data_IF_407722291910
#
_entry.id   IF_407722291910
#
_cell.length_a   1.000
_cell.length_b   1.000
_cell.length_c   1.000
_cell.angle_alpha   90.00
_cell.angle_beta   90.00
_cell.angle_gamma   90.00
#
_symmetry.space_group_name_H-M   'P 1'
#
loop_
_entity.id
_entity.type
_entity.pdbx_description
1 polymer ?
#
# COMPACT_ATOMS: atom_id res chain seq x y z
N UNK A 1 3.87 13.20 28.62
CA UNK A 1 3.49 13.54 28.07
C UNK A 1 2.27 12.03 27.24
N UNK A 2 0.64 12.28 27.00
CA UNK A 2 0.14 11.61 26.43
C UNK A 2 1.11 11.96 25.07
N UNK A 3 1.34 10.88 24.17
CA UNK A 3 2.39 11.14 22.85
C UNK A 3 1.19 10.83 21.67
N UNK A 4 -0.05 12.34 21.78
CA UNK A 4 -0.72 12.37 20.83
C UNK A 4 -0.82 12.72 19.47
N UNK A 5 -0.66 11.62 18.47
CA UNK A 5 -0.91 12.02 16.91
C UNK A 5 -1.45 13.88 16.75
N UNK A 6 -0.57 14.63 15.47
CA UNK A 6 -0.55 15.94 15.61
C UNK A 6 -1.36 15.76 14.18
N UNK A 7 -2.27 17.02 13.42
CA UNK A 7 -2.63 16.89 11.84
C UNK A 7 -0.98 17.61 11.15
N UNK A 8 0.35 18.29 11.86
CA UNK A 8 1.40 18.18 11.03
C UNK A 8 1.84 17.18 11.20
N UNK A 9 1.98 15.94 11.90
CA UNK A 9 2.30 14.81 11.68
C UNK A 9 1.85 14.00 10.51
N UNK A 10 0.65 14.35 10.21
CA UNK A 10 -0.25 13.76 9.95
C UNK A 10 -0.22 14.04 8.30
N UNK A 11 0.28 15.21 8.13
CA UNK A 11 0.62 15.94 6.99
C UNK A 11 1.47 15.70 6.93
N UNK A 12 3.02 15.33 7.21
CA UNK A 12 4.14 14.62 6.35
C UNK A 12 3.87 13.47 6.18
N UNK A 13 3.25 12.84 6.92
CA UNK A 13 2.32 11.05 6.36
C UNK A 13 2.17 11.20 5.10
N UNK A 14 1.11 12.14 4.88
CA UNK A 14 0.04 11.99 3.51
C UNK A 14 1.39 12.74 2.26
N UNK A 15 1.94 13.80 2.32
CA UNK A 15 3.18 13.81 1.51
C UNK A 15 3.72 12.73 1.16
N UNK A 16 4.40 12.12 2.20
CA UNK A 16 5.56 11.48 1.80
C UNK A 16 4.75 9.84 0.96
N UNK A 17 3.58 9.58 1.73
CA UNK A 17 3.05 8.17 1.18
C UNK A 17 2.17 8.81 -0.02
N UNK A 18 2.11 9.75 -0.64
CA UNK A 18 1.31 10.10 -1.91
C UNK A 18 2.67 10.14 -3.20
N UNK A 19 4.02 10.58 -2.54
CA UNK A 19 5.15 10.05 -3.42
C UNK A 19 5.54 8.48 -3.37
N UNK A 20 5.34 7.84 -2.30
CA UNK A 20 5.51 6.26 -2.58
C UNK A 20 4.50 5.68 -3.65
N UNK A 21 3.82 6.16 -3.62
CA UNK A 21 2.28 6.04 -4.65
C UNK A 21 2.83 6.28 -5.87
N UNK A 22 2.96 7.27 -6.11
CA UNK A 22 3.68 7.61 -7.12
C UNK A 22 4.18 7.14 -8.12
N UNK A 23 5.50 6.95 -7.06
CA UNK A 23 6.95 6.05 -7.20
C UNK A 23 6.26 4.86 -7.92
N UNK A 24 5.63 3.91 -7.27
CA UNK A 24 4.94 3.14 -7.66
C UNK A 24 3.91 3.05 -9.07
N UNK A 25 3.06 4.05 -9.45
CA UNK A 25 2.75 3.83 -10.68
C UNK A 25 3.78 4.22 -11.47
N UNK A 26 5.00 5.03 -11.79
CA UNK A 26 6.26 5.58 -12.22
C UNK A 26 6.71 4.16 -12.67
N UNK A 27 6.87 3.17 -11.24
CA UNK A 27 7.68 2.04 -12.02
C UNK A 27 6.82 0.90 -12.54
N UNK A 28 6.07 0.79 -12.59
CA UNK A 28 4.67 -0.14 -13.20
C UNK A 28 4.09 0.48 -14.99
N UNK A 29 4.24 1.72 -15.24
CA UNK A 29 4.01 2.28 -16.66
C UNK A 29 4.51 1.19 -17.46
N UNK A 30 5.70 0.76 -16.99
CA UNK A 30 6.04 0.55 -18.55
C UNK A 30 6.62 -0.79 -18.80
N UNK A 31 6.42 -1.58 -17.78
CA UNK A 31 6.08 -2.99 -17.20
C UNK A 31 5.04 -3.51 -18.36
N UNK A 32 5.33 -4.70 -19.21
CA UNK A 32 4.91 -5.81 -19.99
C UNK A 32 4.06 -6.54 -19.33
N UNK A 33 2.71 -6.41 -20.26
CA UNK A 33 1.79 -7.63 -18.93
C UNK A 33 1.88 -8.89 -18.91
N UNK A 34 2.64 -9.37 -19.58
CA UNK A 34 3.65 -11.20 -19.21
C UNK A 34 4.28 -10.73 -17.81
N UNK A 35 4.79 -9.74 -17.71
CA UNK A 35 5.73 -9.74 -15.96
C UNK A 35 4.91 -9.80 -14.72
N UNK A 36 3.63 -9.29 -15.00
CA UNK A 36 2.54 -9.40 -13.88
C UNK A 36 2.61 -10.65 -13.61
N UNK A 37 2.47 -11.60 -14.51
CA UNK A 37 2.19 -13.07 -14.28
C UNK A 37 3.62 -13.79 -13.67
N UNK A 38 4.73 -13.46 -14.22
CA UNK A 38 6.24 -14.15 -13.97
C UNK A 38 6.06 -13.97 -12.40
N UNK A 39 6.09 -15.50 -12.55
CA UNK A 39 6.71 -16.46 -10.83
C UNK A 39 8.51 -16.30 -11.11
N UNK A 40 8.96 -15.65 -9.99
CA UNK A 40 10.36 -15.84 -9.94
C UNK A 40 10.59 -17.20 -9.53
N UNK A 41 12.20 -17.31 -9.93
CA UNK A 41 12.24 -18.89 -8.80
C UNK A 41 11.95 -19.61 -7.49
N UNK A 42 10.87 -20.34 -8.15
CA UNK A 42 10.32 -21.38 -6.88
C UNK A 42 11.25 -21.89 -6.41
N UNK A 43 11.53 -21.01 -4.91
CA UNK A 43 11.84 -22.09 -3.53
C UNK A 43 11.11 -21.65 -2.14
N UNK A 44 12.03 -22.29 -1.14
CA UNK A 44 10.83 -22.36 -0.07
C UNK A 44 10.65 -21.11 0.78
N UNK A 45 11.00 -19.89 0.36
CA UNK A 45 11.41 -19.10 1.25
C UNK A 45 10.55 -17.49 0.77
N UNK A 46 9.91 -18.15 -0.69
CA UNK A 46 9.58 -16.98 -1.21
C UNK A 46 7.83 -17.11 -1.17
N UNK A 47 7.10 -16.82 0.28
CA UNK A 47 5.35 -16.64 0.15
C UNK A 47 5.43 -15.92 0.95
N UNK A 48 3.58 -15.21 0.86
CA UNK A 48 3.24 -14.23 1.64
C UNK A 48 2.07 -14.99 2.50
N UNK A 49 2.54 -15.07 3.96
CA UNK A 49 1.25 -15.90 4.70
C UNK A 49 1.49 -17.51 4.23
N UNK A 50 0.57 -17.93 4.98
CA UNK A 50 0.00 -19.43 4.45
C UNK A 50 -0.90 -19.33 3.27
N UNK A 51 -0.73 -18.73 2.58
CA UNK A 51 -2.19 -18.23 1.15
C UNK A 51 -1.40 -17.76 -0.10
N UNK A 52 -0.38 -17.22 -0.13
CA UNK A 52 0.34 -16.91 -1.47
C UNK A 52 1.75 -17.72 -1.05
N UNK A 53 1.72 -18.54 -2.06
CA UNK A 53 2.51 -19.70 -2.53
C UNK A 53 3.53 -18.87 -3.69
N UNK A 54 2.94 -17.78 -4.08
CA UNK A 54 3.75 -17.26 -5.46
C UNK A 54 4.18 -16.01 -5.15
N UNK A 55 4.96 -15.64 -5.32
CA UNK A 55 5.17 -13.91 -5.38
C UNK A 55 4.87 -13.74 -6.74
N UNK A 56 4.29 -12.85 -7.66
CA UNK A 56 4.33 -11.83 -8.72
C UNK A 56 3.88 -10.74 -8.62
N UNK A 57 4.04 -9.87 -9.43
CA UNK A 57 3.83 -8.36 -9.25
C UNK A 57 2.60 -7.89 -9.75
N UNK A 58 1.40 -8.93 -10.65
CA UNK A 58 0.23 -9.11 -10.69
C UNK A 58 -0.13 -9.61 -9.00
N UNK A 59 -0.07 -10.43 -8.15
CA UNK A 59 -0.48 -10.61 -6.49
C UNK A 59 0.39 -9.24 -5.76
N UNK A 60 1.49 -8.82 -6.04
CA UNK A 60 1.75 -7.39 -4.73
C UNK A 60 0.98 -6.60 -5.34
N UNK A 61 0.51 -6.09 -6.66
CA UNK A 61 -0.70 -4.96 -6.98
C UNK A 61 -2.21 -5.31 -6.46
N UNK A 62 -2.30 -6.25 -6.52
CA UNK A 62 -3.92 -6.91 -6.10
C UNK A 62 -3.44 -7.19 -4.28
N UNK A 63 -2.22 -7.18 -3.93
CA UNK A 63 -2.21 -7.04 -2.44
C UNK A 63 -2.48 -5.51 -1.80
N UNK A 64 -2.05 -4.29 -2.84
CA UNK A 64 -2.02 -3.44 -2.14
C UNK A 64 -3.38 -2.83 -2.34
N UNK A 65 -4.21 -3.11 -3.62
CA UNK A 65 -5.58 -2.65 -3.81
C UNK A 65 -6.68 -3.34 -2.72
N UNK A 66 -6.16 -4.55 -2.26
CA UNK A 66 -7.30 -5.13 -1.04
C UNK A 66 -7.12 -4.33 -0.11
N UNK A 67 -5.56 -4.56 0.36
CA UNK A 67 -5.38 -4.40 1.77
C UNK A 67 -5.68 -2.54 2.31
N UNK A 68 -4.94 -2.02 1.85
CA UNK A 68 -4.36 -0.52 2.17
C UNK A 68 -5.56 0.47 2.13
N UNK A 69 -6.95 0.35 0.95
CA UNK A 69 -7.91 0.97 1.37
C UNK A 69 -8.79 0.39 2.25
N UNK A 70 -8.74 -1.11 2.38
CA UNK A 70 -9.18 -1.31 3.11
C UNK A 70 -9.72 -0.94 4.80
N UNK A 71 -7.80 -0.95 5.13
CA UNK A 71 -7.22 -0.57 6.28
C UNK A 71 -7.70 1.02 6.55
N UNK A 72 -7.68 2.15 5.24
CA UNK A 72 -8.08 3.35 5.67
C UNK A 72 -9.58 3.43 5.85
N UNK A 73 -10.07 2.77 5.09
CA UNK A 73 -11.82 2.58 5.59
C UNK A 73 -12.07 2.30 6.77
N UNK A 74 -11.41 1.18 7.14
CA UNK A 74 -12.02 0.42 8.71
C UNK A 74 -11.58 1.48 9.59
N UNK A 75 -10.12 2.24 9.48
CA UNK A 75 -9.85 2.73 10.71
C UNK A 75 -10.26 4.21 10.40
N UNK A 76 -11.23 4.85 9.57
CA UNK A 76 -12.17 6.11 9.72
C UNK A 76 -13.22 5.83 10.15
N UNK A 77 -14.16 4.87 9.50
CA UNK A 77 -15.47 4.51 9.81
C UNK A 77 -15.34 3.66 11.31
N UNK A 78 -14.57 3.25 12.01
CA UNK A 78 -14.58 2.53 12.84
C UNK A 78 -14.32 3.03 14.23
N UNK A 79 -15.65 2.82 15.53
CA UNK A 79 -14.94 3.40 16.58
C UNK A 79 -13.37 3.16 17.12
N UNK A 80 -13.32 3.79 18.35
CA UNK A 80 -11.59 3.91 19.20
C UNK A 80 -11.86 2.13 19.79
N UNK A 81 -10.62 1.44 19.38
CA UNK A 81 -10.66 -0.07 19.72
C UNK A 81 -11.18 -0.93 18.98
N UNK A 82 -11.82 -0.12 17.44
CA UNK A 82 -11.72 -1.28 16.32
C UNK A 82 -10.60 -2.50 16.39
N UNK A 83 -11.22 -3.68 16.22
CA UNK A 83 -10.07 -4.89 15.53
C UNK A 83 -10.27 -4.74 14.24
N UNK A 84 -9.23 -4.41 13.34
CA UNK A 84 -9.48 -4.07 11.80
C UNK A 84 -10.10 -5.53 11.29
N UNK A 85 -10.57 -5.55 10.70
CA UNK A 85 -11.47 -6.83 10.52
C UNK A 85 -10.44 -7.21 9.06
N UNK A 86 -10.81 -8.17 8.24
CA UNK A 86 -10.39 -8.84 7.41
C UNK A 86 -10.48 -8.13 5.97
N UNK A 87 -9.74 -8.03 4.86
CA UNK A 87 -10.13 -7.37 3.68
C UNK A 87 -11.79 -7.86 3.20
N UNK A 88 -13.01 -7.81 2.87
CA UNK A 88 -13.90 -8.36 2.20
C UNK A 88 -14.42 -7.67 0.67
N UNK A 89 -13.24 -6.57 0.44
CA UNK A 89 -13.64 -6.24 -1.07
C UNK A 89 -12.91 -6.91 -2.28
N UNK A 90 -13.13 -7.87 -1.71
CA UNK A 90 -12.41 -8.98 -3.69
C UNK A 90 -13.09 -8.57 -4.26
N UNK A 91 -14.21 -8.18 -4.54
CA UNK A 91 -14.84 -8.08 -5.72
C UNK A 91 -14.84 -6.64 -6.48
N UNK A 92 -13.59 -6.16 -5.87
CA UNK A 92 -13.14 -4.77 -6.44
C UNK A 92 -12.33 -5.38 -7.88
N UNK A 93 -11.76 -6.45 -7.65
CA UNK A 93 -10.63 -7.51 -8.72
C UNK A 93 -11.42 -8.38 -9.39
N UNK A 94 -12.75 -8.49 -9.24
CA UNK A 94 -13.09 -9.39 -9.91
C UNK A 94 -13.23 -9.00 -11.13
N UNK A 95 -12.47 -10.05 -12.33
CA UNK A 95 -12.64 -9.92 -13.77
C UNK A 95 -11.32 -9.03 -14.62
N UNK A 96 -10.47 -8.20 -13.68
CA UNK A 96 -9.44 -7.75 -13.88
C UNK A 96 -8.55 -8.45 -13.89
N UNK A 97 -7.88 -8.27 -15.39
CA UNK A 97 -6.51 -8.98 -15.77
C UNK A 97 -5.55 -8.48 -15.10
N UNK A 98 -4.39 -9.61 -15.03
CA UNK A 98 -3.08 -8.77 -14.57
C UNK A 98 -2.32 -7.92 -16.05
N UNK A 99 -1.97 -6.94 -15.56
CA UNK A 99 -1.16 -6.38 -16.34
C UNK A 99 -1.74 -4.75 -16.22
N UNK A 100 -1.62 -3.91 -17.48
CA UNK A 100 -1.75 -2.29 -16.92
C UNK A 100 -3.06 -1.93 -16.91
N UNK A 101 -3.94 -3.23 -16.95
CA UNK A 101 -6.02 -2.88 -16.30
C UNK A 101 -5.42 -3.10 -15.02
N UNK A 102 -4.82 -3.81 -14.44
CA UNK A 102 -4.78 -3.86 -12.93
C UNK A 102 -3.62 -2.53 -12.40
N UNK A 103 -2.69 -2.24 -12.91
CA UNK A 103 -2.41 -0.41 -13.00
C UNK A 103 -3.30 0.67 -12.94
N UNK A 104 -3.88 0.54 -13.62
CA UNK A 104 -4.99 1.42 -13.77
C UNK A 104 -6.22 1.39 -12.88
N UNK A 105 -6.79 -0.04 -12.84
CA UNK A 105 -7.34 -0.53 -11.14
C UNK A 105 -6.80 0.51 -10.12
N UNK A 106 -5.76 -0.02 -9.88
CA UNK A 106 -4.67 0.32 -8.80
C UNK A 106 -5.29 1.69 -8.62
N UNK A 107 -4.58 2.35 -9.60
CA UNK A 107 -5.04 3.95 -9.95
C UNK A 107 -5.97 4.40 -9.19
N UNK A 108 -7.21 3.60 -9.89
CA UNK A 108 -8.41 4.31 -9.23
C UNK A 108 -8.66 4.02 -7.61
N UNK A 109 -8.20 2.80 -7.09
CA UNK A 109 -8.39 2.45 -5.49
C UNK A 109 -7.55 3.43 -4.87
N UNK A 110 -6.15 3.64 -5.26
CA UNK A 110 -5.92 4.43 -4.48
C UNK A 110 -6.10 5.72 -4.70
N UNK A 111 -6.45 6.85 -5.27
CA UNK A 111 -7.24 8.12 -5.89
C UNK A 111 -8.23 8.19 -4.63
N UNK A 112 -9.05 7.07 -4.34
CA UNK A 112 -10.31 6.76 -3.40
C UNK A 112 -9.74 6.49 -1.77
N UNK A 113 -8.57 5.94 -1.90
CA UNK A 113 -8.27 5.78 -0.44
C UNK A 113 -7.53 7.33 0.31
N UNK A 114 -7.27 7.60 -0.94
CA UNK A 114 -5.95 8.95 -0.41
C UNK A 114 -6.94 10.00 0.13
N UNK A 115 -8.27 10.20 -0.91
CA UNK A 115 -9.77 10.97 -0.73
C UNK A 115 -9.91 10.62 0.70
N UNK A 116 -10.13 9.48 1.79
CA UNK A 116 -10.70 9.07 2.40
C UNK A 116 -9.68 9.44 3.31
N UNK A 117 -8.23 9.09 3.21
CA UNK A 117 -6.87 9.96 4.01
C UNK A 117 -7.45 11.38 4.35
N UNK A 118 -7.16 11.79 3.20
CA UNK A 118 -7.72 13.25 3.68
C UNK A 118 -8.66 14.04 4.58
N UNK A 119 -9.42 13.11 4.90
CA UNK A 119 -11.06 13.21 5.48
C UNK A 119 -10.34 13.06 7.13
N UNK A 120 -9.49 12.53 7.17
CA UNK A 120 -8.94 12.09 8.41
C UNK A 120 -8.96 13.72 9.61
N UNK A 121 -9.76 13.31 10.46
CA UNK A 121 -9.35 14.31 11.99
C UNK A 121 -8.41 13.94 12.46
N UNK A 122 -8.25 14.92 13.92
CA UNK A 122 -7.55 14.48 14.88
C UNK A 122 -7.93 13.47 15.80
N UNK A 123 -8.78 13.51 15.70
CA UNK A 123 -9.91 12.70 16.59
C UNK A 123 -9.54 11.13 16.14
N UNK A 124 -9.70 10.77 14.55
CA UNK A 124 -9.93 9.71 13.86
C UNK A 124 -8.00 9.34 14.10
N UNK A 125 -7.18 10.08 13.71
CA UNK A 125 -5.55 9.95 14.21
C UNK A 125 -5.11 9.04 15.65
N UNK A 126 -5.90 9.58 16.51
CA UNK A 126 -5.83 9.55 18.40
C UNK A 126 -6.82 8.31 18.46
N UNK A 127 -7.51 7.85 17.28
CA UNK A 127 -8.17 6.40 17.75
C UNK A 127 -6.71 5.20 17.64
N UNK A 128 -7.53 4.27 19.10
CA UNK A 128 -6.90 3.48 19.00
C UNK A 128 -7.26 1.81 18.36
N UNK A 129 -6.46 1.04 17.27
CA UNK A 129 -7.28 0.11 16.41
C UNK A 129 -6.15 -1.52 17.35
N UNK A 130 -6.92 -2.75 16.90
CA UNK A 130 -5.62 -3.55 17.25
C UNK A 130 -6.01 -4.43 15.79
N UNK A 131 -4.41 -5.20 15.83
CA UNK A 131 -4.30 -5.89 14.24
C UNK A 131 -3.38 -6.39 14.39
N UNK A 132 -3.56 -8.03 14.19
CA UNK A 132 -2.78 -9.27 14.52
C UNK A 132 -2.56 -9.38 16.29
N UNK A 133 -3.50 -9.30 17.18
CA UNK A 133 -3.03 -9.22 18.61
C UNK A 133 -2.34 -8.06 19.16
N UNK A 134 -1.85 -7.00 18.39
CA UNK A 134 -1.17 -5.89 18.80
C UNK A 134 -2.06 -4.69 18.61
N UNK A 135 -2.28 -3.40 19.59
CA UNK A 135 -2.73 -2.23 19.76
C UNK A 135 -1.85 -1.33 19.17
N UNK A 136 -2.42 -0.44 18.50
CA UNK A 136 -1.93 0.78 17.71
C UNK A 136 -3.03 2.31 18.10
N UNK A 137 -2.29 3.22 17.86
CA UNK A 137 -3.17 4.44 17.15
C UNK A 137 -3.28 4.31 15.87
N UNK A 138 -4.31 5.06 15.37
CA UNK A 138 -4.34 4.99 13.91
C UNK A 138 -3.07 5.83 13.22
N UNK A 139 -2.40 6.63 13.53
CA UNK A 139 -1.55 7.64 13.07
C UNK A 139 0.06 6.57 13.12
N UNK A 140 0.09 5.38 14.49
CA UNK A 140 1.15 4.60 14.11
C UNK A 140 0.74 3.31 13.12
N UNK A 141 -0.34 3.27 13.25
CA UNK A 141 -0.57 2.19 12.18
C UNK A 141 -0.64 2.58 10.55
N UNK A 142 -0.70 3.81 10.50
CA UNK A 142 -0.83 4.51 8.99
C UNK A 142 0.82 4.66 9.11
N UNK A 143 2.07 4.82 9.62
CA UNK A 143 3.45 4.50 9.25
C UNK A 143 3.70 3.25 9.43
N UNK A 144 2.74 2.44 9.38
CA UNK A 144 3.03 0.77 9.38
C UNK A 144 2.31 0.52 7.69
N UNK A 145 1.64 1.34 7.35
CA UNK A 145 1.11 0.96 6.04
C UNK A 145 2.01 1.42 5.15
N UNK A 146 2.98 2.68 5.32
CA UNK A 146 3.74 2.99 4.59
C UNK A 146 4.71 2.24 4.59
N UNK A 147 5.15 1.57 5.75
CA UNK A 147 6.34 0.24 5.74
C UNK A 147 6.07 -0.62 4.90
N UNK A 148 4.08 -1.54 4.92
CA UNK A 148 4.30 -2.20 4.75
C UNK A 148 4.08 -1.96 3.07
N UNK A 149 3.97 -0.62 1.91
CA UNK A 149 3.89 -0.33 0.89
C UNK A 149 5.48 -0.40 0.75
N UNK A 150 6.01 0.36 0.94
CA UNK A 150 7.76 0.25 0.79
C UNK A 150 8.41 -1.36 0.80
N UNK A 151 7.83 -2.13 1.56
CA UNK A 151 8.36 -3.34 1.86
C UNK A 151 8.28 -4.33 0.46
N UNK A 152 6.96 -4.27 -0.30
CA UNK A 152 6.57 -4.81 -1.11
C UNK A 152 6.78 -4.14 -2.35
N UNK A 153 6.79 -2.89 -2.69
CA UNK A 153 7.80 -2.47 -3.15
C UNK A 153 9.05 -3.21 -3.69
N UNK A 154 9.85 -3.28 -2.83
CA UNK A 154 10.99 -3.71 -2.66
C UNK A 154 10.87 -5.11 -3.45
N UNK A 155 9.48 -5.81 -3.28
CA UNK A 155 9.79 -7.04 -3.82
C UNK A 155 9.52 -6.85 -5.07
N UNK A 156 8.26 -5.84 -5.90
CA UNK A 156 8.25 -5.22 -7.02
C UNK A 156 9.40 -5.20 -7.92
N UNK A 157 10.16 -4.05 -7.24
CA UNK A 157 11.70 -3.80 -7.91
C UNK A 157 12.69 -5.20 -8.34
N UNK A 158 12.50 -6.01 -7.24
CA UNK A 158 13.24 -7.55 -7.47
C UNK A 158 12.73 -7.83 -8.51
N UNK A 159 11.35 -7.77 -8.48
CA UNK A 159 11.13 -9.14 -9.68
C UNK A 159 11.02 -8.62 -10.60
N UNK A 160 11.03 -6.80 -11.24
CA UNK A 160 11.36 -6.36 -12.47
C UNK A 160 12.94 -6.58 -12.87
N UNK A 161 13.55 -6.98 -11.78
CA UNK A 161 14.92 -6.34 -12.47
C UNK A 161 15.80 -8.45 -13.00
N UNK A 162 15.04 -9.26 -12.17
CA UNK A 162 14.73 -10.55 -12.65
C UNK A 162 14.29 -10.69 -14.22
N UNK A 163 13.95 -9.98 -15.19
CA UNK A 163 13.32 -9.67 -16.62
C UNK A 163 14.11 -8.40 -16.79
N UNK A 164 15.43 -8.06 -16.36
CA UNK A 164 16.56 -6.94 -16.99
C UNK A 164 15.57 -5.67 -17.04
N UNK A 165 14.69 -5.09 -16.49
CA UNK A 165 13.77 -4.12 -16.46
C UNK A 165 14.64 -3.47 -15.35
N UNK A 166 14.99 -2.41 -15.72
CA UNK A 166 15.83 -1.49 -14.26
C UNK A 166 14.73 -0.54 -14.21
N UNK A 167 13.93 -0.23 -13.03
CA UNK A 167 13.08 0.94 -12.60
C UNK A 167 14.06 2.00 -11.69
N UNK A 168 13.46 3.31 -12.00
CA UNK A 168 14.17 4.01 -11.20
C UNK A 168 14.49 4.09 -9.74
N UNK A 169 15.14 4.46 -8.78
CA UNK A 169 16.12 3.66 -7.49
C UNK A 169 14.85 4.70 -7.09
N UNK A 170 14.68 3.66 -5.50
CA UNK A 170 13.95 3.87 -4.56
C UNK A 170 14.39 5.19 -3.81
N UNK A 171 12.91 5.94 -3.50
CA UNK A 171 13.20 7.39 -3.54
C UNK A 171 13.89 8.86 -4.31
N UNK A 172 13.84 8.25 -5.70
CA UNK A 172 13.73 9.50 -6.77
C UNK A 172 11.80 9.60 -6.74
N UNK A 173 11.85 10.22 -5.53
CA UNK A 173 10.68 10.46 -5.83
C UNK A 173 9.96 11.67 -6.95
N UNK A 174 8.40 11.51 -7.72
CA UNK A 174 8.46 12.05 -8.54
C UNK A 174 8.03 13.18 -8.45
N UNK A 175 7.85 13.74 -7.53
CA UNK A 175 7.30 14.99 -6.91
C UNK A 175 7.92 15.52 -6.05
N UNK A 176 9.51 16.33 -6.18
CA UNK A 176 10.38 16.39 -4.74
C UNK A 176 10.44 17.90 -4.05
N UNK A 177 9.18 18.76 -5.02
CA UNK A 177 8.69 19.67 -4.19
C UNK A 177 8.42 19.63 -2.66
N UNK A 178 7.22 18.26 -2.70
CA UNK A 178 6.34 18.65 -1.53
C UNK A 178 7.08 17.34 -0.32
N UNK A 179 8.00 17.38 -0.41
CA UNK A 179 8.92 16.30 0.42
C UNK A 179 8.85 16.53 1.48
N UNK A 180 8.87 17.92 1.80
CA UNK A 180 9.70 18.41 3.35
C UNK A 180 8.51 18.25 4.34
N UNK A 181 7.06 18.48 3.66
CA UNK A 181 5.91 18.34 4.71
C UNK A 181 5.57 19.86 5.13
#
# INVERSE_FOLDING_TARGET
MENKATIQEFNRFLNIHEQLYLQTLELLKDVPDEVFKSTPIDNEVMYLGTRVNTINIGGLIRHFVLAEIHWFQAMKEGENGLAIPKPDNASLLENIADGQELVEKYKDVFAKGFEILKSYTEEDLNKTVSFMGRKYTVMAFLWITFGHHSYHLGQVDMLMRQHNIYPAEYMEWPNTSTLIG
#
